data_IF_592773019846
#
_entry.id   IF_592773019846
#
_cell.length_a   1.000
_cell.length_b   1.000
_cell.length_c   1.000
_cell.angle_alpha   90.00
_cell.angle_beta   90.00
_cell.angle_gamma   90.00
#
_symmetry.space_group_name_H-M   'P 1'
#
loop_
_entity.id
_entity.type
_entity.pdbx_description
1 polymer ?
#
# COMPACT_ATOMS: atom_id res chain seq x y z
N UNK A 1 -26.86 2.68 64.30
CA UNK A 1 -27.21 1.44 62.94
C UNK A 1 -25.74 2.09 62.15
N UNK A 2 -25.26 0.56 62.24
CA UNK A 2 -23.60 0.48 61.42
C UNK A 2 -23.94 -0.67 60.55
N UNK A 3 -23.95 -0.31 59.13
CA UNK A 3 -22.38 -1.08 58.89
C UNK A 3 -22.73 -0.50 57.54
N UNK A 4 -21.42 -0.05 56.91
CA UNK A 4 -20.42 -0.13 55.61
C UNK A 4 -20.67 -1.20 54.82
N UNK A 5 -20.91 -1.24 53.43
CA UNK A 5 -19.85 -2.10 52.46
C UNK A 5 -19.88 -1.61 51.26
N UNK A 6 -18.70 -1.26 51.20
CA UNK A 6 -18.24 -1.11 49.40
C UNK A 6 -17.78 -2.21 48.21
N UNK A 7 -17.79 -2.24 47.49
CA UNK A 7 -16.96 -3.23 46.30
C UNK A 7 -18.86 -4.16 45.87
N UNK A 8 -18.56 -4.21 44.48
CA UNK A 8 -19.01 -5.04 43.33
C UNK A 8 -19.72 -4.74 42.50
N UNK A 9 -19.26 -5.12 41.09
CA UNK A 9 -17.89 -5.56 40.43
C UNK A 9 -18.30 -5.42 38.90
N UNK A 10 -17.27 -4.29 38.40
CA UNK A 10 -17.30 -4.10 36.89
C UNK A 10 -17.26 -5.42 36.04
N UNK A 11 -18.13 -6.48 36.31
CA UNK A 11 -18.22 -7.62 35.65
C UNK A 11 -18.87 -7.33 34.41
N UNK A 12 -17.99 -6.88 32.86
CA UNK A 12 -18.16 -6.74 31.59
C UNK A 12 -18.66 -7.99 31.54
N UNK A 13 -20.02 -7.90 31.30
CA UNK A 13 -20.97 -8.92 30.68
C UNK A 13 -20.58 -9.93 29.58
N UNK A 14 -19.80 -10.91 29.89
CA UNK A 14 -19.35 -11.84 29.04
C UNK A 14 -20.00 -12.70 27.85
N UNK A 15 -21.53 -12.35 28.40
CA UNK A 15 -22.50 -12.50 27.21
C UNK A 15 -22.98 -11.82 25.71
N UNK A 16 -22.80 -10.40 26.57
CA UNK A 16 -22.66 -8.77 25.35
C UNK A 16 -21.26 -9.24 24.49
N UNK A 17 -20.21 -9.37 25.34
CA UNK A 17 -19.04 -9.60 24.25
C UNK A 17 -19.33 -10.87 23.07
N UNK A 18 -20.00 -12.09 23.86
CA UNK A 18 -20.43 -13.11 23.17
C UNK A 18 -21.51 -12.46 21.68
N UNK A 19 -22.16 -11.69 22.17
CA UNK A 19 -23.45 -11.06 20.95
C UNK A 19 -22.74 -10.45 20.11
N UNK A 20 -21.52 -9.49 20.27
CA UNK A 20 -20.80 -9.01 19.68
C UNK A 20 -20.22 -9.55 18.58
N UNK A 21 -19.64 -10.56 19.16
CA UNK A 21 -18.62 -11.45 18.82
C UNK A 21 -19.26 -12.74 17.64
N UNK A 22 -20.53 -13.13 17.89
CA UNK A 22 -21.06 -14.24 16.98
C UNK A 22 -22.26 -13.19 15.86
N UNK A 23 -22.62 -11.71 15.94
CA UNK A 23 -22.90 -10.94 15.37
C UNK A 23 -21.89 -10.85 14.00
N UNK A 24 -20.87 -11.13 13.63
CA UNK A 24 -19.79 -11.07 13.44
C UNK A 24 -20.24 -11.82 12.01
N UNK A 25 -21.24 -12.66 11.17
CA UNK A 25 -21.88 -13.71 10.27
C UNK A 25 -22.58 -12.71 9.17
N UNK A 26 -21.58 -12.44 8.50
CA UNK A 26 -21.97 -11.87 6.67
C UNK A 26 -22.96 -10.55 6.53
N UNK A 27 -22.89 -9.79 7.81
CA UNK A 27 -23.27 -8.19 6.83
C UNK A 27 -22.06 -7.99 6.06
N UNK A 28 -22.91 -7.49 4.80
CA UNK A 28 -21.74 -6.24 4.19
C UNK A 28 -21.92 -5.34 4.86
N UNK A 29 -19.95 -4.72 4.56
CA UNK A 29 -19.66 -3.42 5.43
C UNK A 29 -20.57 -2.47 5.09
N UNK A 30 -21.10 -1.60 6.12
CA UNK A 30 -22.03 -0.44 5.50
C UNK A 30 -20.91 0.49 4.61
N UNK A 31 -21.78 1.20 4.41
CA UNK A 31 -20.71 2.54 3.07
C UNK A 31 -19.72 3.23 4.18
N UNK A 32 -20.15 3.18 5.45
CA UNK A 32 -19.10 3.70 6.26
C UNK A 32 -17.73 3.55 6.73
N UNK A 33 -18.05 1.96 7.12
CA UNK A 33 -16.65 1.07 7.13
C UNK A 33 -16.41 0.48 5.39
N UNK A 34 -16.79 0.67 4.09
CA UNK A 34 -16.18 0.54 3.37
C UNK A 34 -15.36 1.92 2.53
N UNK A 35 -16.04 3.31 3.53
CA UNK A 35 -15.01 4.53 3.20
C UNK A 35 -13.94 4.27 4.22
N UNK A 36 -13.89 4.08 5.23
CA UNK A 36 -12.97 3.89 6.51
C UNK A 36 -12.13 3.03 5.90
N UNK A 37 -12.57 1.39 5.51
CA UNK A 37 -11.17 0.78 5.14
C UNK A 37 -10.64 1.26 3.93
N UNK A 38 -10.60 1.56 2.51
CA UNK A 38 -10.26 2.85 1.50
C UNK A 38 -9.46 3.68 2.31
N UNK A 39 -9.37 4.42 2.92
CA UNK A 39 -9.19 5.29 3.40
C UNK A 39 -7.75 4.79 4.15
N UNK A 40 -7.88 3.97 4.81
CA UNK A 40 -6.92 3.38 5.42
C UNK A 40 -5.91 2.49 4.14
N UNK A 41 -6.29 2.09 3.55
CA UNK A 41 -6.13 1.25 1.87
C UNK A 41 -4.75 2.20 1.37
N UNK A 42 -5.54 3.71 1.07
CA UNK A 42 -4.98 4.46 0.44
C UNK A 42 -3.72 4.88 1.25
N UNK A 43 -3.72 4.99 2.34
CA UNK A 43 -2.60 5.41 3.28
C UNK A 43 -1.33 4.43 3.18
N UNK A 44 -1.91 3.16 3.43
CA UNK A 44 -1.21 2.56 3.26
C UNK A 44 0.03 2.07 2.15
N UNK A 45 -1.19 2.53 1.00
CA UNK A 45 -0.50 2.49 -0.38
C UNK A 45 0.73 3.28 -0.70
N UNK A 46 -0.09 4.47 -0.12
CA UNK A 46 0.89 5.67 -0.37
C UNK A 46 2.18 5.64 0.05
N UNK A 47 2.61 5.35 1.59
CA UNK A 47 3.54 4.68 1.95
C UNK A 47 4.49 3.30 0.88
N UNK A 48 3.88 2.19 0.26
CA UNK A 48 4.63 2.16 -0.33
C UNK A 48 4.74 2.84 -2.01
N UNK A 49 4.50 3.43 -2.13
CA UNK A 49 4.92 4.31 -3.63
C UNK A 49 6.04 5.23 -2.96
N UNK A 50 6.31 5.70 -1.69
CA UNK A 50 7.46 6.39 -1.28
C UNK A 50 8.65 5.85 -0.86
N UNK A 51 8.32 4.38 -0.60
CA UNK A 51 9.13 3.40 -0.25
C UNK A 51 9.78 3.05 -1.34
N UNK A 52 9.02 2.95 -2.32
CA UNK A 52 9.70 2.41 -3.51
C UNK A 52 10.70 4.11 -4.39
N UNK A 53 10.90 4.56 -4.02
CA UNK A 53 11.41 6.18 -4.38
C UNK A 53 12.50 6.19 -3.33
N UNK A 54 12.73 5.46 -2.04
CA UNK A 54 13.52 5.80 -1.02
C UNK A 54 13.38 6.52 -0.03
N UNK A 55 12.35 7.30 -0.35
CA UNK A 55 11.87 8.71 0.41
C UNK A 55 11.16 7.80 2.21
N UNK A 56 11.20 6.86 2.04
CA UNK A 56 10.11 5.94 3.75
C UNK A 56 10.87 4.75 3.53
N UNK A 57 10.42 4.11 4.75
CA UNK A 57 10.27 2.76 4.91
C UNK A 57 8.76 2.22 4.91
N UNK A 58 8.50 1.30 4.31
CA UNK A 58 7.37 0.50 3.91
C UNK A 58 6.83 0.36 5.31
N UNK A 59 5.26 0.37 5.06
CA UNK A 59 3.97 0.93 6.13
C UNK A 59 4.15 -0.41 7.21
N UNK A 60 4.26 -0.10 8.63
CA UNK A 60 4.46 -1.26 9.44
C UNK A 60 2.65 -1.19 10.54
N UNK A 61 2.80 -1.78 11.52
CA UNK A 61 1.34 -1.50 12.32
C UNK A 61 1.30 -0.69 12.99
N UNK A 62 3.08 0.16 13.60
CA UNK A 62 3.17 1.24 13.78
C UNK A 62 2.11 2.08 13.58
N UNK A 63 2.77 2.40 12.22
CA UNK A 63 2.56 3.46 11.20
C UNK A 63 0.65 3.65 11.26
N UNK A 64 -0.41 2.62 10.84
CA UNK A 64 -1.33 2.45 10.68
C UNK A 64 -1.98 2.93 12.32
N UNK A 65 -1.28 2.14 13.23
CA UNK A 65 -2.17 2.29 14.41
C UNK A 65 -1.96 4.00 14.76
N UNK A 66 -0.69 4.91 14.58
CA UNK A 66 -0.16 5.89 14.62
C UNK A 66 -1.51 6.80 13.80
N UNK A 67 -1.39 6.28 12.52
CA UNK A 67 -2.73 7.15 11.39
C UNK A 67 -4.21 6.99 12.00
N UNK A 68 -4.62 5.98 12.80
CA UNK A 68 -6.19 6.06 13.35
C UNK A 68 -5.71 6.62 15.00
N UNK A 69 -5.07 6.43 15.29
CA UNK A 69 -4.51 7.31 17.16
C UNK A 69 -4.79 8.93 16.53
N UNK A 70 -4.19 9.36 15.75
CA UNK A 70 -4.01 11.03 15.16
C UNK A 70 -5.76 10.93 14.86
N UNK A 71 -6.40 10.40 14.29
CA UNK A 71 -8.18 10.55 13.67
C UNK A 71 -8.95 10.39 14.85
N UNK A 72 -8.77 9.15 15.62
CA UNK A 72 -9.51 8.78 16.60
C UNK A 72 -9.80 8.70 17.99
N UNK A 73 -8.01 8.99 18.42
CA UNK A 73 -8.10 8.97 19.76
C UNK A 73 -7.17 7.68 20.28
N UNK A 74 -6.60 7.44 21.24
CA UNK A 74 -6.41 5.98 21.38
C UNK A 74 -6.60 5.28 22.01
N UNK A 75 -7.85 5.39 22.51
CA UNK A 75 -9.00 4.26 22.98
C UNK A 75 -9.48 3.55 22.12
N UNK A 76 -10.34 4.27 20.95
CA UNK A 76 -10.55 3.50 19.66
C UNK A 76 -9.73 3.02 18.39
N UNK A 77 -8.49 3.56 18.74
CA UNK A 77 -7.39 2.92 17.95
C UNK A 77 -7.54 1.64 17.69
N UNK A 78 -7.63 1.14 18.85
CA UNK A 78 -7.20 -0.42 19.04
C UNK A 78 -8.23 -1.32 18.08
N UNK A 79 -9.50 -0.80 18.18
CA UNK A 79 -10.92 -1.42 17.85
C UNK A 79 -11.24 -1.45 16.63
N UNK A 80 -10.53 -0.16 16.26
CA UNK A 80 -10.93 -0.03 14.57
C UNK A 80 -9.51 -0.48 14.20
N UNK A 81 -8.34 -0.60 14.69
CA UNK A 81 -7.10 -1.20 13.72
C UNK A 81 -7.21 -2.82 13.46
N UNK A 82 -7.97 -3.62 14.81
CA UNK A 82 -8.11 -4.99 14.42
C UNK A 82 -9.35 -5.51 13.71
N UNK A 83 -10.26 -4.68 13.37
CA UNK A 83 -11.35 -4.68 12.62
C UNK A 83 -11.49 -4.01 11.33
N UNK A 84 -10.85 -3.23 10.89
CA UNK A 84 -10.38 -2.64 9.79
C UNK A 84 -8.98 -2.70 9.25
N UNK A 85 -8.22 -2.08 9.94
CA UNK A 85 -6.64 -1.41 9.69
C UNK A 85 -5.74 -3.02 9.24
N UNK A 86 -5.82 -3.56 10.56
CA UNK A 86 -5.02 -5.06 9.63
C UNK A 86 -5.36 -5.59 8.75
N UNK A 87 -6.69 -6.24 8.50
CA UNK A 87 -7.03 -6.26 7.21
C UNK A 87 -6.52 -5.91 6.53
N UNK A 88 -7.12 -4.02 6.21
CA UNK A 88 -6.61 -3.71 5.26
C UNK A 88 -5.48 -3.06 4.62
N UNK A 89 -3.76 -3.28 5.50
CA UNK A 89 -2.18 -3.53 5.52
C UNK A 89 -2.27 -4.57 5.00
N UNK A 90 -2.85 -5.97 5.22
CA UNK A 90 -2.75 -7.15 4.89
C UNK A 90 -3.14 -7.16 3.39
N UNK A 91 -4.01 -7.38 3.11
CA UNK A 91 -4.42 -6.92 1.70
C UNK A 91 -3.52 -5.91 0.97
N UNK A 92 -3.57 -4.58 0.99
CA UNK A 92 -2.56 -4.08 0.28
C UNK A 92 -1.34 -4.63 0.51
N UNK A 93 -0.71 -4.99 1.23
CA UNK A 93 0.66 -5.85 1.04
C UNK A 93 0.56 -7.15 0.50
N UNK A 94 -0.29 -7.68 0.06
CA UNK A 94 -0.65 -9.01 -0.68
C UNK A 94 -0.40 -8.48 -1.85
N UNK A 95 -1.25 -7.52 -2.38
CA UNK A 95 -1.32 -6.90 -3.66
C UNK A 95 0.04 -6.68 -4.24
N UNK A 96 0.27 -5.57 -3.71
CA UNK A 96 1.91 -4.99 -3.68
C UNK A 96 2.79 -6.24 -4.17
N UNK A 97 2.91 -7.55 -3.38
CA UNK A 97 3.97 -8.52 -3.61
C UNK A 97 3.23 -9.14 -4.98
N UNK A 98 2.15 -9.20 -4.74
CA UNK A 98 1.75 -10.05 -6.46
C UNK A 98 1.94 -9.15 -7.88
N UNK A 99 1.55 -7.97 -6.91
CA UNK A 99 1.97 -6.79 -8.58
C UNK A 99 3.29 -6.67 -9.17
N UNK A 100 3.99 -6.41 -7.79
CA UNK A 100 6.11 -6.61 -8.03
C UNK A 100 6.12 -7.98 -8.42
N UNK A 101 5.66 -8.95 -8.49
CA UNK A 101 6.59 -10.43 -8.91
C UNK A 101 5.77 -10.87 -10.23
N UNK A 102 4.40 -10.04 -10.24
CA UNK A 102 3.97 -10.59 -11.97
C UNK A 102 4.97 -9.73 -13.12
N UNK A 103 5.90 -8.48 -12.57
CA UNK A 103 6.35 -7.31 -13.24
C UNK A 103 7.81 -8.01 -13.47
N UNK A 104 8.57 -8.78 -12.18
CA UNK A 104 9.64 -9.39 -12.38
C UNK A 104 9.25 -10.74 -12.92
N UNK A 105 8.52 -11.41 -13.31
CA UNK A 105 8.40 -12.84 -14.20
C UNK A 105 7.71 -12.52 -15.41
N UNK A 106 7.86 -11.04 -15.72
CA UNK A 106 7.51 -10.85 -17.69
C UNK A 106 8.70 -11.11 -17.87
N UNK A 107 8.37 -12.16 -18.94
CA UNK A 107 9.54 -12.35 -20.03
C UNK A 107 9.90 -10.97 -21.05
N UNK A 108 8.65 -10.01 -20.99
CA UNK A 108 9.22 -8.85 -21.82
C UNK A 108 9.87 -8.12 -21.45
N UNK A 109 9.34 -7.41 -19.82
CA UNK A 109 10.11 -6.80 -19.05
C UNK A 109 11.59 -6.97 -18.66
N UNK A 110 11.64 -8.48 -18.68
CA UNK A 110 13.04 -8.82 -18.47
C UNK A 110 13.96 -8.78 -19.85
N UNK A 111 13.27 -9.19 -21.07
CA UNK A 111 14.08 -8.44 -22.13
C UNK A 111 14.83 -6.98 -22.47
N UNK A 112 13.00 -6.12 -22.12
CA UNK A 112 13.66 -4.64 -22.16
C UNK A 112 15.02 -4.36 -20.61
N UNK A 113 14.55 -5.04 -19.69
CA UNK A 113 15.92 -5.32 -18.98
C UNK A 113 17.35 -5.00 -19.00
N UNK A 114 17.30 -6.67 -20.24
CA UNK A 114 18.56 -6.31 -20.85
C UNK A 114 19.24 -5.21 -21.87
N UNK A 115 18.11 -4.79 -22.71
CA UNK A 115 18.09 -4.29 -23.74
C UNK A 115 18.81 -2.73 -23.13
N UNK A 116 18.10 -2.29 -22.09
CA UNK A 116 18.30 -0.90 -21.41
C UNK A 116 18.89 -1.11 -19.98
N UNK A 117 20.32 -1.44 -19.85
CA UNK A 117 20.88 -2.09 -18.54
C UNK A 117 21.73 -0.84 -17.95
N UNK A 118 21.33 0.47 -18.00
CA UNK A 118 21.64 1.59 -17.52
C UNK A 118 20.15 1.94 -16.37
N UNK A 119 19.10 1.80 -16.37
CA UNK A 119 17.76 2.05 -16.33
C UNK A 119 17.46 0.72 -15.14
N UNK A 120 17.31 0.91 -14.02
CA UNK A 120 16.09 0.16 -13.18
C UNK A 120 14.62 -0.30 -13.99
N UNK A 121 14.75 -0.47 -14.94
CA UNK A 121 13.63 -1.03 -15.93
C UNK A 121 12.63 -2.11 -15.00
N UNK A 122 13.06 -2.67 -14.46
CA UNK A 122 12.00 -3.64 -13.22
C UNK A 122 11.68 -2.75 -12.01
N UNK A 123 12.00 -1.88 -11.83
CA UNK A 123 11.52 -1.45 -10.66
C UNK A 123 10.94 0.09 -10.79
N UNK A 124 11.16 0.51 -11.89
CA UNK A 124 10.18 1.83 -12.83
C UNK A 124 8.94 1.08 -13.19
N UNK A 125 8.78 0.16 -13.84
CA UNK A 125 7.72 -0.39 -14.20
C UNK A 125 6.89 -0.97 -13.53
N UNK A 126 7.47 -1.91 -12.31
CA UNK A 126 6.78 -1.59 -10.85
C UNK A 126 6.26 -1.02 -10.65
N UNK A 127 6.64 0.26 -10.23
CA UNK A 127 6.20 1.65 -9.81
C UNK A 127 4.71 1.93 -11.22
N UNK A 128 4.45 1.89 -12.07
CA UNK A 128 3.74 2.37 -12.96
C UNK A 128 2.65 1.15 -12.79
N UNK A 129 2.70 -0.01 -12.99
CA UNK A 129 1.80 -1.12 -12.54
C UNK A 129 1.05 -1.39 -11.36
N UNK A 130 2.09 -0.78 -9.95
CA UNK A 130 0.95 -0.33 -8.85
C UNK A 130 0.19 0.88 -8.88
N UNK A 131 0.51 1.60 -9.73
CA UNK A 131 -0.10 2.96 -9.80
C UNK A 131 -1.53 2.87 -10.75
N UNK A 132 -1.64 1.53 -11.47
CA UNK A 132 -2.27 1.50 -12.30
C UNK A 132 -2.48 2.35 -14.12
N UNK A 133 -1.00 2.73 -13.87
CA UNK A 133 -0.79 3.48 -14.97
C UNK A 133 -0.09 2.26 -16.01
N UNK A 134 0.40 1.60 -15.97
CA UNK A 134 0.45 0.42 -16.74
C UNK A 134 -0.23 -0.89 -16.68
N UNK A 135 0.02 -1.85 -17.83
CA UNK A 135 -0.71 -2.97 -17.01
C UNK A 135 0.68 -4.24 -17.90
N UNK A 136 0.39 -5.38 -17.95
CA UNK A 136 1.47 -6.18 -18.90
C UNK A 136 0.55 -6.39 -20.05
N UNK A 137 -0.06 -5.43 -20.61
CA UNK A 137 -0.15 -5.86 -22.41
C UNK A 137 0.58 -5.39 -22.96
N UNK A 138 -0.02 -5.76 -24.23
CA UNK A 138 1.40 -5.40 -25.15
C UNK A 138 1.49 -4.23 -25.69
N UNK A 139 0.52 -3.15 -25.76
CA UNK A 139 0.35 -1.41 -25.42
C UNK A 139 1.22 -0.80 -24.56
N UNK A 140 0.69 -1.31 -23.44
CA UNK A 140 1.73 -0.80 -22.09
C UNK A 140 2.69 -0.99 -22.48
N UNK A 141 3.28 -2.15 -22.48
CA UNK A 141 5.09 -1.85 -22.60
C UNK A 141 5.33 -1.49 -23.83
N UNK A 142 5.17 -1.60 -24.98
CA UNK A 142 5.53 -0.61 -26.09
C UNK A 142 5.74 0.83 -25.78
N UNK A 143 4.29 1.07 -25.50
CA UNK A 143 4.35 2.52 -24.96
C UNK A 143 5.44 3.16 -23.90
N UNK A 144 6.10 1.75 -23.14
CA UNK A 144 6.82 2.13 -22.17
C UNK A 144 8.59 2.54 -22.38
N UNK A 145 8.38 1.43 -23.83
CA UNK A 145 10.01 1.19 -24.78
C UNK A 145 9.60 2.93 -25.46
N UNK A 146 9.00 2.90 -25.76
CA UNK A 146 9.01 4.48 -26.88
C UNK A 146 9.50 5.72 -25.93
N UNK A 147 9.11 5.60 -24.45
CA UNK A 147 9.30 6.25 -23.59
C UNK A 147 11.19 6.44 -23.09
N UNK A 148 11.66 4.84 -23.86
CA UNK A 148 12.81 4.78 -23.31
C UNK A 148 14.02 5.13 -23.94
N UNK A 149 12.92 4.86 -25.54
CA UNK A 149 14.33 5.35 -26.99
C UNK A 149 14.07 6.98 -26.68
N UNK A 150 12.75 7.79 -26.72
CA UNK A 150 13.15 8.99 -26.20
C UNK A 150 14.08 9.56 -25.43
N UNK A 151 14.48 8.53 -24.11
CA UNK A 151 15.12 8.97 -23.27
C UNK A 151 16.44 8.55 -23.29
N UNK A 152 16.83 7.91 -24.41
CA UNK A 152 17.92 7.30 -25.18
C UNK A 152 18.73 8.58 -25.75
N UNK A 153 17.45 9.19 -27.21
CA UNK A 153 17.88 10.06 -27.69
C UNK A 153 17.75 11.40 -27.60
N UNK A 154 17.82 11.37 -26.10
CA UNK A 154 18.18 13.14 -25.57
C UNK A 154 19.46 13.01 -24.95
N UNK A 155 19.67 11.76 -24.48
CA UNK A 155 21.11 11.81 -23.19
C UNK A 155 22.22 11.51 -24.75
N UNK A 156 22.32 11.09 -25.56
CA UNK A 156 23.01 11.07 -26.89
C UNK A 156 23.07 12.57 -27.50
N UNK A 157 22.45 13.14 -27.55
CA UNK A 157 22.47 14.62 -27.92
C UNK A 157 22.93 15.45 -27.40
N UNK A 158 23.17 15.43 -25.74
CA UNK A 158 23.57 16.30 -24.66
C UNK A 158 24.94 16.15 -24.58
N UNK A 159 25.35 14.69 -24.92
CA UNK A 159 26.85 14.53 -25.18
C UNK A 159 27.44 14.68 -26.49
N UNK A 160 27.08 14.96 -27.53
CA UNK A 160 27.52 15.49 -28.35
C UNK A 160 27.46 17.47 -28.72
N UNK A 161 26.75 17.70 -27.76
CA UNK A 161 26.81 19.18 -27.67
C UNK A 161 27.81 19.74 -26.54
N UNK A 162 28.23 18.76 -25.16
CA UNK A 162 29.47 18.70 -24.76
C UNK A 162 30.89 18.88 -24.86
N UNK A 163 30.60 17.88 -26.37
CA UNK A 163 32.17 17.26 -27.02
C UNK A 163 32.22 18.91 -28.04
N UNK A 164 31.27 18.92 -28.69
CA UNK A 164 31.71 20.06 -29.56
C UNK A 164 31.84 21.58 -28.97
N UNK A 165 31.80 21.68 -27.38
CA UNK A 165 32.43 23.02 -26.91
C UNK A 165 33.20 23.12 -25.79
N UNK A 166 34.64 22.08 -25.90
CA UNK A 166 35.58 21.91 -25.75
C UNK A 166 36.67 22.53 -26.65
#
# INVERSE_FOLDING_TARGET
>A
MSNTNSQRDNELNTQEIQEILDTTQSQEPTEQESKLTKIIEGYVLTFEFKSMKKLTKPVGVRNVKGFLKNIFGEQAMYAIYYKYGKPALLRVKERVKKQKRAVKQSEKILAIQKEYPQYNIIKAYQYGYMKGKFHLSKEDIETFIAMLEILKHTENNEIQKQEKSQ
#
